data_IF_093289718386
#
_entry.id   IF_093289718386
#
_cell.length_a   1.000
_cell.length_b   1.000
_cell.length_c   1.000
_cell.angle_alpha   90.00
_cell.angle_beta   90.00
_cell.angle_gamma   90.00
#
_symmetry.space_group_name_H-M   'P 1'
#
loop_
_entity.id
_entity.type
_entity.pdbx_description
1 polymer ?
#
# COMPACT_ATOMS: atom_id res chain seq x y z
N UNK A 1 -3.21 14.25 -15.04
CA UNK A 1 -1.99 14.59 -13.92
C UNK A 1 -2.49 15.15 -13.06
N UNK A 2 -3.22 14.82 -12.36
CA UNK A 2 -3.96 15.27 -11.27
C UNK A 2 -3.07 15.22 -9.62
N UNK A 3 -2.62 16.15 -9.56
CA UNK A 3 -1.93 16.47 -7.91
C UNK A 3 -3.01 17.15 -6.77
N UNK A 4 -3.75 16.06 -6.08
CA UNK A 4 -4.36 16.69 -5.07
C UNK A 4 -3.23 17.75 -4.02
N UNK A 5 -3.47 18.96 -3.49
CA UNK A 5 -2.77 19.17 -2.41
C UNK A 5 -4.06 19.32 -1.32
N UNK A 6 -3.51 18.40 0.03
CA UNK A 6 -4.32 18.76 0.85
C UNK A 6 -4.26 19.28 1.82
N UNK A 7 -5.44 20.78 2.03
CA UNK A 7 -5.27 21.38 3.21
C UNK A 7 -6.62 21.35 4.23
N UNK A 8 -6.15 21.66 5.07
CA UNK A 8 -7.23 21.32 6.62
C UNK A 8 -7.26 20.29 7.28
N UNK A 9 -6.90 20.30 8.67
CA UNK A 9 -7.00 18.70 8.90
C UNK A 9 -8.23 19.02 10.41
N UNK A 10 -9.22 18.05 9.86
CA UNK A 10 -10.34 18.10 11.20
C UNK A 10 -10.03 16.88 12.10
N UNK A 11 -10.55 16.87 13.11
CA UNK A 11 -9.19 16.42 14.74
C UNK A 11 -9.81 14.67 14.38
N UNK A 12 -8.54 13.97 14.35
CA UNK A 12 -9.17 12.85 14.73
C UNK A 12 -7.74 12.04 15.47
N UNK A 13 -8.24 11.03 17.07
CA UNK A 13 -7.26 10.11 17.35
C UNK A 13 -7.92 9.17 17.79
N UNK A 14 -7.28 7.80 17.54
CA UNK A 14 -6.15 7.16 18.18
C UNK A 14 -4.93 6.55 17.04
N UNK A 15 -3.74 6.44 17.65
CA UNK A 15 -2.74 6.26 16.96
C UNK A 15 -2.85 7.19 15.43
N UNK A 16 -2.21 8.00 15.44
CA UNK A 16 -1.58 8.69 13.74
C UNK A 16 -0.51 7.80 13.61
N UNK A 17 -0.63 6.77 12.99
CA UNK A 17 0.21 6.23 12.16
C UNK A 17 0.30 7.38 10.51
N UNK A 18 1.79 7.43 9.99
CA UNK A 18 2.08 7.98 8.92
C UNK A 18 2.24 7.54 7.89
N UNK A 19 1.50 6.26 8.00
CA UNK A 19 1.69 5.24 6.40
C UNK A 19 0.90 6.08 5.36
N UNK A 20 1.65 6.09 4.66
CA UNK A 20 1.32 7.06 3.13
C UNK A 20 0.02 6.01 2.35
N UNK A 21 0.26 4.94 2.56
CA UNK A 21 -1.28 4.06 2.14
C UNK A 21 -2.49 3.57 2.59
N UNK A 22 -2.42 3.92 4.14
CA UNK A 22 -3.39 4.12 4.95
C UNK A 22 -4.30 5.13 5.39
N UNK A 23 -3.15 6.42 5.60
CA UNK A 23 -3.76 8.10 5.64
C UNK A 23 -3.60 8.75 4.66
N UNK A 24 -3.42 8.74 3.51
CA UNK A 24 -3.54 8.81 2.17
C UNK A 24 -3.61 8.54 1.15
N UNK A 25 -3.54 7.17 0.81
CA UNK A 25 -3.61 6.28 -0.59
C UNK A 25 -5.11 5.72 -0.68
N UNK A 26 -5.20 5.39 0.39
CA UNK A 26 -6.86 3.83 0.72
C UNK A 26 -8.15 5.06 0.44
N UNK A 27 -7.77 6.46 1.12
CA UNK A 27 -8.78 7.33 1.79
C UNK A 27 -8.88 8.03 0.12
N UNK A 28 -8.05 8.72 -0.33
CA UNK A 28 -8.13 9.03 -1.49
C UNK A 28 -8.58 8.35 -2.39
N UNK A 29 -8.35 7.09 -2.83
CA UNK A 29 -8.67 6.14 -4.10
C UNK A 29 -10.16 6.16 -3.34
N UNK A 30 -10.53 5.55 -2.05
CA UNK A 30 -11.99 5.26 -1.28
C UNK A 30 -12.13 3.63 -2.06
N UNK A 31 -10.57 2.45 -1.53
CA UNK A 31 -10.46 1.66 -1.45
C UNK A 31 -9.89 1.21 -0.97
N UNK A 32 -10.31 -0.26 -0.28
CA UNK A 32 -9.26 -1.30 0.46
C UNK A 32 -7.82 -1.67 -0.48
N UNK A 33 -6.83 -1.64 -0.25
CA UNK A 33 -5.65 -2.25 -0.55
C UNK A 33 -4.52 -3.32 -0.21
N UNK A 34 -4.04 -3.71 -1.21
CA UNK A 34 -3.55 -5.25 -1.10
C UNK A 34 -1.76 -4.14 -1.34
N UNK A 35 -0.97 -4.51 -0.06
CA UNK A 35 0.85 -3.99 -0.47
C UNK A 35 1.58 -4.71 -0.46
N UNK A 36 2.61 -4.93 -1.46
CA UNK A 36 4.16 -5.15 -1.28
C UNK A 36 4.45 -4.33 -1.34
N UNK A 37 4.82 -3.96 0.53
CA UNK A 37 6.73 -3.28 0.37
C UNK A 37 7.42 -3.78 1.65
N UNK A 38 8.77 -3.76 0.95
CA UNK A 38 10.09 -4.18 1.93
C UNK A 38 9.49 -4.36 3.42
N UNK A 39 9.85 -5.48 4.14
CA UNK A 39 9.21 -5.95 5.59
C UNK A 39 10.47 -6.14 5.99
N UNK A 40 11.62 -5.45 5.19
CA UNK A 40 13.26 -6.12 6.14
C UNK A 40 13.93 -5.09 6.69
N UNK A 41 13.33 -4.04 7.55
CA UNK A 41 13.59 -3.01 8.79
C UNK A 41 12.81 -3.44 9.90
N UNK A 42 13.03 -2.28 11.11
CA UNK A 42 12.45 -1.95 11.89
C UNK A 42 10.92 -1.55 12.02
N UNK A 43 10.32 -1.91 12.96
CA UNK A 43 8.91 -1.64 12.97
C UNK A 43 8.03 -1.62 11.88
N UNK A 44 7.66 -2.54 11.36
CA UNK A 44 6.89 -3.21 10.15
C UNK A 44 5.20 -2.80 10.86
N UNK A 45 4.22 -2.27 10.41
CA UNK A 45 3.20 -1.19 10.72
C UNK A 45 2.06 -2.15 11.20
N UNK A 46 1.94 -3.72 10.87
CA UNK A 46 0.91 -4.84 10.08
C UNK A 46 0.16 -4.55 9.70
N UNK A 47 -1.12 -4.81 9.41
CA UNK A 47 -2.76 -4.88 8.77
C UNK A 47 -2.82 -3.62 9.53
N UNK A 48 -3.97 -2.72 8.79
CA UNK A 48 -5.02 -1.90 8.65
C UNK A 48 -5.86 -2.35 9.07
N UNK A 49 -7.20 -3.02 9.65
CA UNK A 49 -8.68 -3.48 9.41
C UNK A 49 -9.41 -2.81 9.76
N UNK A 50 -10.69 -3.10 9.68
CA UNK A 50 -12.59 -2.56 9.43
C UNK A 50 -12.28 -3.48 10.95
N UNK A 51 -13.51 -2.99 12.25
CA UNK A 51 -14.06 -1.46 11.82
C UNK A 51 -13.26 -0.39 12.16
N UNK A 52 -11.40 -0.88 13.14
CA UNK A 52 -11.09 0.42 13.57
C UNK A 52 -10.50 1.27 12.27
N UNK A 53 -9.99 1.04 11.04
CA UNK A 53 -9.62 1.72 9.90
C UNK A 53 -11.31 1.34 9.55
N UNK A 54 -11.36 3.18 8.75
CA UNK A 54 -12.34 3.16 7.33
C UNK A 54 -11.93 2.21 6.68
N UNK A 55 -10.86 2.27 5.73
CA UNK A 55 -10.18 0.75 4.70
C UNK A 55 -9.60 -0.07 5.31
N UNK A 56 -9.72 -0.90 4.42
CA UNK A 56 -8.56 -2.15 4.88
C UNK A 56 -7.08 -1.90 4.27
N UNK A 57 -6.08 -1.97 4.82
CA UNK A 57 -4.75 -1.42 3.68
C UNK A 57 -3.73 -3.10 4.43
N UNK A 58 -3.37 -4.19 4.01
CA UNK A 58 -3.08 -5.23 4.37
C UNK A 58 -1.58 -5.93 3.41
N UNK A 59 -0.95 -6.63 3.86
CA UNK A 59 0.88 -6.88 3.12
C UNK A 59 0.31 -8.21 1.99
N UNK A 60 0.85 -8.02 1.20
CA UNK A 60 1.45 -9.25 0.14
C UNK A 60 2.23 -9.76 0.52
N UNK A 61 2.10 -11.25 0.81
CA UNK A 61 3.54 -12.23 1.84
C UNK A 61 4.62 -12.77 0.84
N UNK A 62 3.93 -13.11 -0.16
CA UNK A 62 4.56 -13.66 -0.95
C UNK A 62 4.13 -13.55 -2.80
N UNK A 63 5.20 -13.14 -3.63
CA UNK A 63 4.46 -13.25 -5.16
C UNK A 63 5.68 -14.24 -5.48
N UNK A 64 4.86 -14.35 -7.15
CA UNK A 64 5.77 -15.62 -7.50
C UNK A 64 5.18 -14.98 -9.37
N UNK A 65 6.59 -14.75 -9.73
CA UNK A 65 6.76 -14.35 -11.25
C UNK A 65 7.70 -15.12 -12.14
N UNK A 66 6.99 -15.49 -13.29
CA UNK A 66 7.83 -16.52 -14.11
C UNK A 66 8.19 -17.79 -13.66
N UNK A 67 7.54 -18.35 -12.72
CA UNK A 67 8.19 -19.73 -11.65
C UNK A 67 9.11 -19.08 -10.49
N UNK A 68 9.39 -17.84 -10.53
CA UNK A 68 10.37 -17.58 -9.07
C UNK A 68 9.65 -16.97 -8.23
N UNK A 69 9.73 -17.60 -7.03
CA UNK A 69 8.60 -17.19 -5.68
C UNK A 69 9.68 -16.17 -4.85
N UNK A 70 9.17 -15.22 -4.28
CA UNK A 70 9.62 -14.64 -3.23
C UNK A 70 9.32 -14.16 -2.26
N UNK A 71 9.16 -13.81 -0.83
CA UNK A 71 8.83 -13.18 0.29
C UNK A 71 9.26 -11.46 0.17
N UNK A 72 7.78 -11.01 1.17
CA UNK A 72 7.78 -9.52 1.59
C UNK A 72 9.41 -9.09 1.88
N UNK A 73 10.21 -9.96 2.51
CA UNK A 73 11.91 -9.47 3.44
C UNK A 73 12.58 -9.53 2.19
N UNK A 74 12.51 -10.42 0.92
CA UNK A 74 13.35 -10.18 -0.37
C UNK A 74 13.17 -9.12 -1.57
N UNK A 75 12.12 -8.91 -1.44
CA UNK A 75 11.31 -7.61 -2.49
C UNK A 75 12.11 -6.24 -2.36
N UNK A 76 12.67 -5.25 -2.29
CA UNK A 76 12.67 -3.85 -2.35
C UNK A 76 11.57 -3.33 -2.90
N UNK A 77 10.89 -3.75 -4.13
CA UNK A 77 9.33 -3.42 -4.56
C UNK A 77 8.21 -2.71 -3.52
N UNK A 78 8.01 -1.56 -3.66
CA UNK A 78 6.79 -0.99 -3.26
C UNK A 78 5.57 -0.40 -3.72
N UNK A 79 4.47 -1.29 -3.87
CA UNK A 79 3.44 -1.45 -4.82
C UNK A 79 1.96 -1.62 -3.94
N UNK A 80 1.26 -1.07 -4.72
CA UNK A 80 -0.30 -1.84 -4.21
C UNK A 80 -1.22 -1.50 -5.33
N UNK A 81 -2.18 -2.99 -4.60
CA UNK A 81 -3.48 -2.89 -5.25
C UNK A 81 -4.48 -2.97 -4.47
N UNK A 82 -5.84 -2.14 -5.76
CA UNK A 82 -7.12 -1.92 -5.20
C UNK A 82 -7.84 -3.75 -4.92
N UNK A 83 -8.27 -3.70 -3.62
CA UNK A 83 -9.17 -4.98 -3.72
C UNK A 83 -10.06 -5.32 -4.25
N UNK A 84 -10.82 -4.15 -4.58
CA UNK A 84 -12.33 -3.92 -5.44
C UNK A 84 -12.17 -3.14 -6.94
N UNK A 85 -11.25 -2.70 -7.22
CA UNK A 85 -11.13 -1.70 -8.57
C UNK A 85 -9.71 -2.16 -8.77
N UNK A 86 -9.45 -1.45 -10.28
CA UNK A 86 -8.10 -1.96 -11.03
C UNK A 86 -7.03 -1.08 -10.73
N UNK A 87 -7.04 -0.11 -9.57
CA UNK A 87 -5.96 0.54 -9.37
C UNK A 87 -4.10 -0.27 -8.94
N UNK A 88 -3.60 0.15 -9.02
CA UNK A 88 -2.06 -0.42 -9.37
C UNK A 88 -1.51 1.07 -8.60
N UNK A 89 -0.55 1.37 -7.44
CA UNK A 89 -0.21 2.28 -6.98
C UNK A 89 1.56 1.73 -6.68
N UNK A 90 2.55 1.95 -7.49
CA UNK A 90 3.84 2.16 -7.30
C UNK A 90 4.74 3.06 -6.96
N UNK A 91 5.71 3.10 -5.60
CA UNK A 91 6.27 4.44 -5.35
C UNK A 91 7.58 3.64 -4.29
N UNK A 92 7.77 4.80 -3.41
CA UNK A 92 9.29 4.94 -2.32
C UNK A 92 8.92 4.52 -1.28
N UNK A 93 7.89 4.46 -0.66
CA UNK A 93 7.74 4.39 1.01
C UNK A 93 7.42 3.10 1.38
N UNK A 94 8.47 1.96 2.09
CA UNK A 94 7.28 0.90 3.22
C UNK A 94 6.69 1.29 3.94
N UNK A 95 5.72 0.26 4.39
CA UNK A 95 5.13 0.45 5.49
C UNK A 95 5.52 0.33 6.64
N UNK A 96 6.79 0.92 7.22
CA UNK A 96 7.52 0.54 8.20
C UNK A 96 7.65 2.23 9.25
N UNK A 97 7.17 2.09 10.83
CA UNK A 97 7.39 2.85 11.19
C UNK A 97 8.50 4.10 11.17
N UNK A 98 9.89 3.38 10.77
CA UNK A 98 10.76 3.99 10.32
C UNK A 98 10.97 4.97 8.80
N UNK A 99 10.13 4.89 8.02
CA UNK A 99 9.58 5.84 6.52
C UNK A 99 8.25 6.91 7.18
N UNK A 100 7.77 6.68 8.61
CA UNK A 100 6.49 7.65 8.76
C UNK A 100 7.39 9.05 8.87
N UNK A 101 8.58 9.28 8.93
CA UNK A 101 8.94 10.51 9.27
C UNK A 101 10.06 11.11 7.82
N UNK A 102 10.12 10.40 6.84
CA UNK A 102 10.65 10.40 5.70
C UNK A 102 9.50 11.18 4.34
N UNK A 103 9.80 11.77 3.61
CA UNK A 103 8.85 12.23 2.28
C UNK A 103 9.03 11.18 1.34
N UNK A 104 7.83 11.01 1.07
CA UNK A 104 7.64 10.43 -0.25
C UNK A 104 6.26 10.14 -0.92
N UNK A 105 6.36 9.11 -2.14
CA UNK A 105 4.85 9.89 -2.67
C UNK A 105 4.73 8.07 -3.32
N UNK A 106 3.71 8.20 -4.32
CA UNK A 106 3.08 6.97 -5.08
C UNK A 106 2.53 6.95 -6.11
N UNK A 107 2.63 6.64 -7.56
CA UNK A 107 1.61 6.93 -8.41
C UNK A 107 0.75 5.93 -8.71
N UNK A 108 -0.76 6.30 -8.90
CA UNK A 108 -1.57 5.57 -9.09
C UNK A 108 -2.11 5.40 -10.28
N UNK A 109 -2.52 4.05 -11.02
CA UNK A 109 -2.74 4.10 -12.34
C UNK A 109 -3.63 3.47 -12.48
N UNK A 110 -5.01 3.72 -13.10
CA UNK A 110 -6.21 2.61 -13.00
C UNK A 110 -6.22 1.47 -14.74
N UNK A 111 -4.98 0.96 -15.34
CA UNK A 111 -4.82 0.23 -16.15
C UNK A 111 -4.91 -0.87 -15.68
N UNK A 112 -6.25 -1.97 -16.93
CA UNK A 112 -6.69 -3.06 -16.48
C UNK A 112 -5.57 -3.85 -16.68
N UNK A 113 -4.70 -3.26 -17.77
CA UNK A 113 -3.86 -4.85 -18.04
C UNK A 113 -2.40 -4.55 -16.88
N UNK A 114 -2.09 -3.73 -16.75
CA UNK A 114 -1.12 -3.74 -15.09
C UNK A 114 -1.57 -4.09 -14.07
N UNK A 115 -2.81 -4.05 -13.57
CA UNK A 115 -3.98 -4.15 -12.96
C UNK A 115 -3.72 -5.99 -12.46
N UNK A 116 -4.08 -6.47 -13.50
CA UNK A 116 -3.82 -7.75 -13.76
C UNK A 116 -2.70 -8.72 -13.71
N UNK A 117 -1.81 -7.66 -14.37
CA UNK A 117 -0.34 -8.33 -13.96
C UNK A 117 0.33 -8.88 -12.79
N UNK A 118 0.02 -7.43 -11.82
CA UNK A 118 0.53 -7.26 -10.43
C UNK A 118 -0.25 -8.02 -9.64
N UNK A 119 -1.56 -8.10 -9.84
CA UNK A 119 -2.66 -8.92 -8.72
C UNK A 119 -2.59 -10.66 -9.44
N UNK A 120 -1.76 -11.02 -10.47
CA UNK A 120 -1.49 -12.39 -10.97
C UNK A 120 -0.53 -13.10 -10.24
N UNK A 121 0.62 -11.78 -10.05
CA UNK A 121 1.45 -12.37 -9.14
C UNK A 121 1.76 -12.53 -7.32
N UNK A 122 0.59 -12.24 -6.84
CA UNK A 122 0.63 -12.32 -5.67
C UNK A 122 -0.36 -13.99 -5.17
N UNK A 123 0.68 -14.75 -4.59
CA UNK A 123 0.59 -16.07 -3.41
C UNK A 123 -0.49 -16.16 -2.81
N UNK A 124 -1.12 -16.84 -2.20
CA UNK A 124 -2.31 -16.99 -0.78
C UNK A 124 -2.86 -16.15 -1.00
N UNK A 125 -3.91 -15.79 -1.52
CA UNK A 125 -5.27 -15.24 -1.65
C UNK A 125 -6.31 -15.81 -0.55
#
# INVERSE_FOLDING_TARGET
>A
PFWHRVNEPEPRTPVESNDLYEDVVSPGLKQDLVCETWQNGSGDLGPFCKPQHTWEVVDVKSVEVNGETWTINQDHSKWCVSKSSNYVCVGDMNRQSGQEKRGGGTLCSSDSATYKAFTSAIQGK
#
